data_IF_264233920436
#
_entry.id   IF_264233920436
#
_cell.length_a   1.000
_cell.length_b   1.000
_cell.length_c   1.000
_cell.angle_alpha   90.00
_cell.angle_beta   90.00
_cell.angle_gamma   90.00
#
_symmetry.space_group_name_H-M   'P 1'
#
loop_
_entity.id
_entity.type
_entity.pdbx_description
1 polymer ?
#
# COMPACT_ATOMS: atom_id res chain seq x y z
N UNK A 1 -40.78 6.18 1.42
CA UNK A 1 -40.65 5.65 -0.11
C UNK A 1 -39.88 6.84 -0.60
N UNK A 2 -38.21 6.87 -0.81
CA UNK A 2 -37.29 8.08 -1.11
C UNK A 2 -36.80 7.60 -1.92
N UNK A 3 -36.91 7.87 -3.85
CA UNK A 3 -36.14 7.67 -5.19
C UNK A 3 -35.48 8.71 -5.11
N UNK A 4 -34.12 9.10 -4.98
CA UNK A 4 -33.44 9.82 -5.35
C UNK A 4 -32.05 9.88 -5.80
N UNK A 5 -31.59 9.81 -6.66
CA UNK A 5 -30.07 10.16 -7.38
C UNK A 5 -29.55 9.32 -7.35
N UNK A 6 -29.39 8.36 -8.79
CA UNK A 6 -28.91 7.96 -9.58
C UNK A 6 -27.60 8.65 -10.15
N UNK A 7 -26.56 9.31 -9.81
CA UNK A 7 -25.37 9.68 -10.06
C UNK A 7 -25.21 9.26 -11.59
N UNK A 8 -25.22 9.27 -13.19
CA UNK A 8 -25.13 8.86 -14.04
C UNK A 8 -24.02 9.40 -14.37
N UNK A 9 -23.18 8.48 -15.07
CA UNK A 9 -21.93 8.45 -16.11
C UNK A 9 -20.15 9.15 -15.39
N UNK A 10 -19.19 8.56 -15.33
CA UNK A 10 -18.09 9.22 -15.85
C UNK A 10 -17.76 7.57 -16.64
N UNK A 11 -17.31 8.17 -18.32
CA UNK A 11 -16.59 7.01 -19.04
C UNK A 11 -16.10 6.04 -18.51
N UNK A 12 -15.04 5.82 -19.24
CA UNK A 12 -14.43 4.42 -19.05
C UNK A 12 -13.13 4.18 -17.83
N UNK A 13 -12.98 6.16 -17.58
CA UNK A 13 -12.10 6.33 -16.76
C UNK A 13 -12.34 7.06 -15.38
N UNK A 14 -13.83 6.46 -15.06
CA UNK A 14 -14.19 6.78 -13.60
C UNK A 14 -14.13 6.13 -12.83
N UNK A 15 -13.41 4.88 -12.37
CA UNK A 15 -13.05 4.35 -11.56
C UNK A 15 -11.74 4.68 -11.18
N UNK A 16 -11.22 5.33 -10.01
CA UNK A 16 -9.92 5.76 -9.63
C UNK A 16 -9.19 4.13 -9.71
N UNK A 17 -8.07 3.89 -10.73
CA UNK A 17 -7.17 2.82 -10.81
C UNK A 17 -6.79 2.66 -8.99
N UNK A 18 -7.92 1.31 -8.34
CA UNK A 18 -7.23 0.77 -7.22
C UNK A 18 -5.79 0.36 -7.09
N UNK A 19 -4.73 0.95 -6.67
CA UNK A 19 -3.82 0.46 -6.35
C UNK A 19 -3.37 -0.91 -5.45
N UNK A 20 -4.56 -1.34 -4.74
CA UNK A 20 -4.42 -2.45 -3.85
C UNK A 20 -4.70 -3.74 -4.77
N UNK A 21 -5.88 -3.44 -5.96
CA UNK A 21 -6.59 -3.85 -7.31
C UNK A 21 -4.86 -4.34 -8.16
N UNK A 22 -4.14 -3.22 -8.46
CA UNK A 22 -3.05 -3.46 -9.12
C UNK A 22 -2.06 -4.28 -9.24
N UNK A 23 -1.51 -3.72 -7.31
CA UNK A 23 -1.02 -4.73 -6.74
C UNK A 23 -0.96 -6.13 -6.53
N UNK A 24 -1.91 -6.31 -6.37
CA UNK A 24 -2.64 -7.95 -6.84
C UNK A 24 -2.65 -8.35 -7.90
N UNK A 25 -2.82 -7.57 -8.69
CA UNK A 25 -2.41 -8.67 -10.46
C UNK A 25 -1.27 -8.27 -10.35
N UNK A 26 0.11 -7.72 -9.93
CA UNK A 26 1.88 -8.02 -10.54
C UNK A 26 1.77 -9.06 -9.73
N UNK A 27 1.47 -9.15 -8.17
CA UNK A 27 1.44 -10.61 -7.56
C UNK A 27 1.02 -11.96 -8.03
N UNK A 28 -0.25 -11.45 -8.38
CA UNK A 28 -0.66 -12.97 -9.56
C UNK A 28 -0.08 -13.13 -10.80
N UNK A 29 0.25 -12.22 -11.36
CA UNK A 29 1.29 -12.48 -12.81
C UNK A 29 2.64 -12.92 -12.18
N UNK A 30 3.31 -12.97 -10.99
CA UNK A 30 4.51 -13.50 -11.11
C UNK A 30 5.50 -12.28 -10.66
N UNK A 31 5.11 -10.53 -11.12
CA UNK A 31 5.89 -9.49 -11.17
C UNK A 31 6.55 -8.73 -10.03
N UNK A 32 6.84 -9.82 -9.16
CA UNK A 32 6.78 -9.40 -8.12
C UNK A 32 8.28 -8.12 -8.04
N UNK A 33 9.25 -7.68 -8.60
CA UNK A 33 9.36 -6.79 -8.99
C UNK A 33 8.90 -5.12 -8.86
N UNK A 34 8.33 -5.75 -9.44
CA UNK A 34 7.02 -4.43 -9.85
C UNK A 34 6.13 -4.27 -8.76
N UNK A 35 5.23 -5.11 -8.56
CA UNK A 35 4.49 -5.40 -7.20
C UNK A 35 5.63 -4.84 -5.68
N UNK A 36 6.52 -4.94 -5.46
CA UNK A 36 7.64 -4.62 -5.31
C UNK A 36 7.67 -2.85 -4.81
N UNK A 37 8.12 -2.76 -6.38
CA UNK A 37 8.08 -1.05 -6.89
C UNK A 37 6.65 -0.20 -6.14
N UNK A 38 5.98 -0.78 -6.90
CA UNK A 38 4.46 -0.05 -6.54
C UNK A 38 4.41 -0.21 -5.19
N UNK A 39 4.76 -1.17 -4.40
CA UNK A 39 4.34 -0.72 -2.55
C UNK A 39 5.38 0.51 -1.84
N UNK A 40 6.25 0.35 -2.89
CA UNK A 40 7.76 1.29 -1.98
C UNK A 40 6.87 2.75 -2.62
N UNK A 41 6.66 3.39 -3.93
CA UNK A 41 5.94 4.22 -4.66
C UNK A 41 5.28 5.14 -3.81
N UNK A 42 3.97 3.59 -3.49
CA UNK A 42 2.97 4.03 -2.40
C UNK A 42 3.34 4.22 -1.44
N UNK A 43 3.85 4.16 -0.21
CA UNK A 43 4.50 4.41 0.80
C UNK A 43 5.73 5.47 0.77
N UNK A 44 5.90 5.79 0.17
CA UNK A 44 6.73 7.08 0.19
C UNK A 44 5.68 8.54 -0.39
N UNK A 45 4.75 7.88 -1.93
CA UNK A 45 3.58 8.78 -1.69
C UNK A 45 3.18 9.32 -0.34
N UNK A 46 2.51 8.24 0.63
CA UNK A 46 2.08 8.33 1.96
C UNK A 46 2.86 9.54 2.74
N UNK A 47 4.43 9.01 2.75
CA UNK A 47 5.08 9.74 3.78
C UNK A 47 5.25 11.60 3.62
N UNK A 48 5.17 12.04 1.65
CA UNK A 48 5.35 13.30 1.18
C UNK A 48 4.07 13.65 1.41
N UNK A 49 3.18 13.29 1.44
CA UNK A 49 1.68 13.67 1.70
C UNK A 49 1.87 15.05 2.75
N UNK A 50 1.22 16.34 2.45
CA UNK A 50 1.34 17.41 3.62
C UNK A 50 0.40 17.21 4.50
N UNK A 51 0.30 17.65 5.75
CA UNK A 51 -0.38 17.34 6.91
C UNK A 51 -1.91 18.23 6.57
N UNK A 52 -1.55 18.86 5.69
CA UNK A 52 -3.29 19.53 4.83
C UNK A 52 -4.27 18.33 4.90
N UNK A 53 -3.49 17.29 4.52
CA UNK A 53 -3.75 16.11 3.56
C UNK A 53 -4.39 14.97 5.06
N UNK A 54 -4.25 14.81 5.82
CA UNK A 54 -3.92 13.86 6.79
C UNK A 54 -5.59 13.06 7.01
N UNK A 55 -6.81 13.88 6.79
CA UNK A 55 -8.01 13.28 6.39
C UNK A 55 -7.47 12.29 4.93
N UNK A 56 -6.64 12.65 4.02
CA UNK A 56 -6.84 11.36 2.48
C UNK A 56 -5.97 10.59 3.25
N UNK A 57 -4.83 10.84 3.87
CA UNK A 57 -3.60 9.16 4.92
C UNK A 57 -5.32 8.18 5.62
N UNK A 58 -5.83 9.39 6.49
CA UNK A 58 -6.35 8.52 7.69
C UNK A 58 -7.50 7.41 6.55
N UNK A 59 -7.79 8.24 5.97
CA UNK A 59 -9.11 7.32 3.97
C UNK A 59 -8.38 6.36 3.19
N UNK A 60 -6.74 6.80 3.06
CA UNK A 60 -5.79 5.62 2.48
C UNK A 60 -5.75 4.18 3.52
N UNK A 61 -5.56 5.00 4.69
CA UNK A 61 -5.57 3.65 6.15
C UNK A 61 -6.66 2.86 6.62
N UNK A 62 -7.60 3.71 6.27
CA UNK A 62 -9.14 2.90 6.36
C UNK A 62 -9.76 2.47 4.91
N UNK A 63 -8.97 2.93 3.41
CA UNK A 63 -9.20 1.81 2.77
C UNK A 63 -7.91 0.92 3.19
N UNK A 64 -8.35 -0.03 3.23
CA UNK A 64 -7.43 -1.57 3.83
C UNK A 64 -6.13 -1.47 3.18
N UNK A 65 -5.31 -1.03 4.11
CA UNK A 65 -3.76 -1.62 3.45
C UNK A 65 -3.54 -2.94 3.27
N UNK A 66 -3.27 -2.94 2.07
CA UNK A 66 -3.48 -4.45 2.05
C UNK A 66 -2.33 -6.06 2.19
N UNK A 67 -2.88 -5.78 3.70
CA UNK A 67 -1.79 -6.65 4.17
C UNK A 67 -1.39 -7.94 4.06
N UNK A 68 -2.76 -8.72 3.31
CA UNK A 68 -2.88 -10.67 2.60
C UNK A 68 -1.97 -10.31 1.30
N UNK A 69 -1.98 -9.21 0.63
CA UNK A 69 -1.36 -9.17 -0.73
C UNK A 69 0.03 -8.92 -0.30
N UNK A 70 0.74 -8.06 0.68
CA UNK A 70 2.02 -7.92 1.54
C UNK A 70 2.47 -9.60 1.49
N UNK A 71 1.84 -9.94 2.63
CA UNK A 71 2.22 -11.28 3.33
C UNK A 71 2.26 -12.51 2.13
N UNK A 72 1.46 -12.61 1.15
CA UNK A 72 1.07 -13.34 0.03
C UNK A 72 2.61 -12.84 -0.79
N UNK A 73 3.28 -11.86 -1.29
CA UNK A 73 4.53 -11.31 -1.84
C UNK A 73 5.22 -11.68 -1.25
N UNK A 74 5.98 -11.81 0.34
CA UNK A 74 6.64 -12.08 1.17
C UNK A 74 6.69 -13.61 0.81
N UNK A 75 5.59 -14.58 0.91
CA UNK A 75 5.65 -15.74 1.12
C UNK A 75 6.17 -16.26 -0.64
N UNK A 76 5.94 -15.81 -1.61
CA UNK A 76 5.91 -15.99 -2.78
C UNK A 76 7.81 -15.80 -2.73
N UNK A 77 8.02 -14.86 -2.37
CA UNK A 77 9.46 -14.19 -2.30
C UNK A 77 10.64 -15.10 -1.63
N UNK A 78 10.26 -16.05 -0.58
CA UNK A 78 10.73 -17.15 0.23
C UNK A 78 10.69 -18.04 -0.25
N UNK A 79 9.69 -18.63 -1.19
CA UNK A 79 9.27 -19.94 -1.79
C UNK A 79 10.56 -19.98 -2.91
N UNK A 80 10.47 -18.60 -3.79
CA UNK A 80 11.58 -18.53 -4.61
C UNK A 80 12.89 -18.95 -4.52
N UNK A 81 13.16 -18.04 -3.35
CA UNK A 81 14.49 -18.38 -2.62
C UNK A 81 14.58 -19.57 -2.31
N UNK A 82 13.73 -20.20 -1.15
CA UNK A 82 14.13 -22.00 -1.18
C UNK A 82 14.30 -22.91 -2.27
N UNK A 83 13.63 -22.35 -3.31
CA UNK A 83 13.90 -23.15 -4.47
C UNK A 83 15.13 -22.89 -5.28
N UNK A 84 15.63 -21.91 -4.52
CA UNK A 84 17.39 -22.02 -5.59
C UNK A 84 17.21 -20.94 -6.75
N UNK A 85 16.05 -20.58 -7.14
CA UNK A 85 16.33 -19.28 -7.92
C UNK A 85 15.95 -18.13 -7.43
N UNK A 86 17.16 -17.31 -7.77
CA UNK A 86 17.13 -15.90 -7.85
C UNK A 86 17.49 -15.25 -6.58
N UNK A 87 18.12 -15.90 -5.57
CA UNK A 87 18.25 -15.73 -4.43
C UNK A 87 18.84 -14.92 -3.66
N UNK A 88 19.83 -13.52 -4.53
CA UNK A 88 20.08 -12.30 -4.45
C UNK A 88 19.17 -11.61 -4.45
N UNK A 89 18.37 -11.75 -5.74
CA UNK A 89 17.63 -10.38 -6.17
C UNK A 89 15.68 -10.27 -5.39
N UNK A 90 15.80 -11.57 -5.15
CA UNK A 90 14.35 -11.96 -3.96
C UNK A 90 15.20 -11.69 -2.13
N UNK A 91 16.44 -11.57 -1.78
CA UNK A 91 16.83 -11.22 -0.82
C UNK A 91 17.05 -9.61 -0.67
N UNK A 92 17.19 -9.06 -1.62
CA UNK A 92 16.95 -7.67 -1.99
C UNK A 92 16.03 -6.62 -1.70
N UNK A 93 14.77 -7.69 -2.94
CA UNK A 93 13.35 -7.03 -2.70
C UNK A 93 12.55 -7.25 -1.45
N UNK A 94 13.22 -8.34 -0.53
CA UNK A 94 12.52 -8.50 0.74
C UNK A 94 13.38 -7.57 1.53
N UNK A 95 14.67 -7.20 1.37
CA UNK A 95 15.12 -5.99 2.21
C UNK A 95 14.40 -4.77 2.10
N UNK A 96 14.05 -4.93 0.70
CA UNK A 96 13.75 -3.26 0.25
C UNK A 96 12.42 -3.15 1.44
N UNK A 97 11.27 -4.45 1.10
CA UNK A 97 10.62 -4.47 1.63
C UNK A 97 10.17 -3.98 3.29
N UNK A 98 10.92 -5.00 3.67
CA UNK A 98 11.21 -4.50 5.43
C UNK A 98 11.58 -3.39 5.66
N UNK A 99 11.98 -2.79 5.10
CA UNK A 99 12.82 -1.36 5.39
C UNK A 99 11.51 -0.33 5.23
N UNK A 100 10.82 -0.44 3.95
CA UNK A 100 10.37 0.49 4.04
C UNK A 100 8.83 0.35 4.75
N UNK A 101 8.44 -1.23 4.68
CA UNK A 101 7.25 -1.02 5.88
C UNK A 101 7.40 -0.51 7.41
N UNK A 102 8.94 -1.04 7.80
CA UNK A 102 9.60 -0.57 9.10
C UNK A 102 9.00 1.11 9.41
N UNK A 103 9.59 2.04 7.55
CA UNK A 103 9.75 3.21 7.89
C UNK A 103 8.35 3.72 8.07
N UNK A 104 7.09 2.78 7.33
CA UNK A 104 5.64 3.49 7.25
C UNK A 104 5.38 3.44 8.44
N UNK A 105 5.66 1.98 9.55
CA UNK A 105 5.23 2.10 10.78
C UNK A 105 5.48 2.79 11.65
N UNK A 106 6.90 3.54 11.26
CA UNK A 106 7.41 4.49 12.70
C UNK A 106 6.25 5.99 12.40
N UNK A 107 6.49 6.08 11.23
CA UNK A 107 5.31 7.64 10.39
C UNK A 107 3.94 7.64 11.06
N UNK A 108 3.83 6.13 10.70
CA UNK A 108 2.04 5.95 11.23
C UNK A 108 1.78 5.91 12.80
N UNK A 109 3.04 5.27 13.73
CA UNK A 109 2.95 6.17 15.19
C UNK A 109 3.25 7.65 15.55
N UNK A 110 4.05 8.39 14.63
CA UNK A 110 3.97 9.55 15.08
C UNK A 110 2.45 10.24 14.58
N UNK A 111 2.51 9.72 13.19
CA UNK A 111 1.04 10.62 13.24
C UNK A 111 -0.32 10.73 13.84
N UNK A 112 -0.31 8.99 14.70
CA UNK A 112 -1.03 8.68 15.59
C UNK A 112 -0.73 9.62 17.06
N UNK A 113 0.20 9.74 17.57
CA UNK A 113 0.62 10.37 18.80
C UNK A 113 0.27 12.30 18.65
N UNK A 114 1.01 12.29 17.50
CA UNK A 114 0.56 13.99 16.90
C UNK A 114 -0.98 14.22 16.68
N UNK A 115 -2.05 12.78 16.40
CA UNK A 115 -2.90 13.44 16.41
C UNK A 115 -3.79 13.18 18.02
N UNK A 116 -3.06 12.50 18.64
CA UNK A 116 -3.66 12.30 20.12
C UNK A 116 -3.19 13.96 21.37
N UNK A 117 -2.09 14.02 21.02
CA UNK A 117 -1.54 15.52 21.57
C UNK A 117 -2.46 16.48 21.15
N UNK A 118 -3.03 16.87 20.07
CA UNK A 118 -3.93 17.80 18.94
C UNK A 118 -4.98 17.49 19.50
N UNK A 119 -5.69 16.38 20.54
CA UNK A 119 -6.88 16.12 20.29
C UNK A 119 -6.96 16.99 22.18
N UNK A 120 -5.86 16.89 22.87
CA UNK A 120 -5.93 17.32 24.33
C UNK A 120 -5.75 18.80 24.51
N UNK A 121 -5.33 19.45 23.16
CA UNK A 121 -5.70 21.23 23.51
C UNK A 121 -6.76 21.64 23.08
#
# INVERSE_FOLDING_TARGET
MFKGGRRSASGMAGQEADPATLFRLYIDYGRYPEATNLLLEYLESFASMRSSEILQRKRMCAVWFPYVSIERLWCQLEDMQKSGRLVDQCGKLKGLLKGALVEHLKQMKLDSDDALASALV
#
